data_IF_235734769536
#
_entry.id   IF_235734769536
#
_cell.length_a   1.000
_cell.length_b   1.000
_cell.length_c   1.000
_cell.angle_alpha   90.00
_cell.angle_beta   90.00
_cell.angle_gamma   90.00
#
_symmetry.space_group_name_H-M   'P 1'
#
loop_
_entity.id
_entity.type
_entity.pdbx_description
1 polymer ?
#
# COMPACT_ATOMS: atom_id res chain seq x y z
N UNK A 1 -16.24 -81.37 46.67
CA UNK A 1 -14.89 -80.95 46.78
C UNK A 1 -14.59 -80.59 45.14
N UNK A 2 -14.85 -79.40 44.43
CA UNK A 2 -14.15 -79.22 43.43
C UNK A 2 -13.03 -78.40 43.25
N UNK A 3 -11.71 -78.70 42.21
CA UNK A 3 -10.54 -77.89 42.51
C UNK A 3 -11.32 -76.22 41.39
N UNK A 4 -10.80 -75.54 41.68
CA UNK A 4 -10.60 -74.21 40.53
C UNK A 4 -9.09 -74.23 40.31
N UNK A 5 -8.49 -74.25 39.11
CA UNK A 5 -7.60 -73.51 38.52
C UNK A 5 -7.53 -72.18 38.37
N UNK A 6 -5.97 -71.55 38.92
CA UNK A 6 -5.40 -70.17 38.40
C UNK A 6 -5.31 -69.98 36.75
N UNK A 7 -5.45 -69.62 35.91
CA UNK A 7 -5.70 -68.96 34.60
C UNK A 7 -4.52 -67.36 34.68
N UNK A 8 -3.74 -67.29 34.48
CA UNK A 8 -2.97 -66.20 34.47
C UNK A 8 -2.79 -66.17 32.91
N UNK A 9 -3.67 -64.83 32.67
CA UNK A 9 -3.74 -64.66 30.95
C UNK A 9 -3.09 -63.00 30.71
N UNK A 10 -1.73 -62.98 30.69
CA UNK A 10 -1.10 -61.50 30.42
C UNK A 10 -1.34 -61.07 29.02
N UNK A 11 -2.53 -59.95 28.85
CA UNK A 11 -2.17 -59.66 27.73
C UNK A 11 -1.15 -58.14 27.14
N UNK A 12 -0.71 -58.60 26.16
CA UNK A 12 0.01 -57.73 25.49
C UNK A 12 -0.53 -56.62 24.71
N UNK A 13 -1.16 -55.68 25.17
CA UNK A 13 -1.27 -54.70 24.21
C UNK A 13 -0.77 -54.03 23.10
N UNK A 14 -0.19 -54.81 21.59
CA UNK A 14 0.28 -54.24 21.20
C UNK A 14 -0.38 -52.85 20.03
N UNK A 15 -0.22 -51.67 20.53
CA UNK A 15 -0.80 -50.85 20.04
C UNK A 15 0.28 -50.33 18.49
N UNK A 16 -0.66 -50.52 17.70
CA UNK A 16 -0.19 -50.07 16.11
C UNK A 16 -1.10 -49.42 15.56
N UNK A 17 -1.30 -47.81 15.58
CA UNK A 17 -1.98 -47.26 14.44
C UNK A 17 -3.06 -46.04 14.66
N UNK A 18 -1.58 -44.51 14.00
CA UNK A 18 -2.60 -43.59 13.80
C UNK A 18 -1.62 -42.40 13.72
N UNK A 19 -0.87 -42.53 12.86
CA UNK A 19 -0.63 -41.36 12.48
C UNK A 19 -1.73 -40.39 12.15
N UNK A 20 -1.80 -39.92 13.10
CA UNK A 20 -3.07 -38.27 12.70
C UNK A 20 -2.21 -37.51 12.59
N UNK A 21 -2.05 -36.65 11.44
CA UNK A 21 -1.41 -35.63 10.52
C UNK A 21 -2.16 -34.40 11.68
N UNK A 22 -0.60 -34.04 11.44
CA UNK A 22 -0.80 -33.06 12.25
C UNK A 22 -1.73 -31.72 12.25
N UNK A 23 -3.08 -31.67 13.50
CA UNK A 23 -3.07 -30.38 13.48
C UNK A 23 -3.44 -29.57 12.97
N UNK A 24 -3.20 -28.78 11.66
CA UNK A 24 -2.81 -27.20 11.65
C UNK A 24 -3.27 -26.34 12.14
N UNK A 25 -2.03 -25.80 12.99
CA UNK A 25 -2.31 -24.96 13.98
C UNK A 25 -2.92 -23.54 12.83
N UNK A 26 -4.09 -23.19 13.67
CA UNK A 26 -4.44 -21.92 12.70
C UNK A 26 -3.10 -21.09 12.46
N UNK A 27 -3.05 -20.08 11.37
CA UNK A 27 -1.68 -19.47 11.74
C UNK A 27 -1.69 -18.20 12.48
N UNK A 28 -0.83 -17.51 13.12
CA UNK A 28 -1.13 -16.55 14.14
C UNK A 28 -2.06 -15.32 13.32
N UNK A 29 -3.09 -14.99 14.14
CA UNK A 29 -3.30 -13.53 13.70
C UNK A 29 -2.87 -12.62 12.21
N UNK A 30 -2.80 -13.04 11.14
CA UNK A 30 -2.09 -12.40 10.02
C UNK A 30 -2.88 -10.42 10.46
N UNK A 31 -1.51 -9.65 11.26
CA UNK A 31 -1.40 -8.23 11.38
C UNK A 31 -0.79 -7.30 9.67
N UNK A 32 -2.12 -7.26 9.21
CA UNK A 32 -2.56 -6.51 7.51
C UNK A 32 -2.89 -4.91 8.34
N UNK A 33 -1.87 -3.92 8.03
CA UNK A 33 -2.44 -2.70 8.31
C UNK A 33 -3.09 -1.68 7.42
N UNK A 34 -2.95 -2.12 5.98
CA UNK A 34 -3.57 -1.40 5.00
C UNK A 34 -4.84 -1.80 4.44
N UNK A 35 -4.83 -3.15 4.29
CA UNK A 35 -5.76 -4.35 4.17
C UNK A 35 -6.41 -4.60 5.20
N UNK A 36 -7.91 -5.22 5.32
CA UNK A 36 -8.53 -5.52 6.47
C UNK A 36 -8.51 -7.12 5.99
N UNK A 37 -7.99 -7.57 7.00
CA UNK A 37 -7.77 -9.36 7.04
C UNK A 37 -9.28 -10.10 7.10
N UNK A 38 -9.87 -9.40 8.31
CA UNK A 38 -11.44 -9.92 8.36
C UNK A 38 -11.97 -9.74 7.31
N UNK A 39 -12.33 -8.69 6.53
CA UNK A 39 -12.75 -8.50 5.53
C UNK A 39 -12.38 -9.78 4.03
N UNK A 40 -10.96 -9.71 4.16
CA UNK A 40 -10.92 -10.97 3.02
C UNK A 40 -11.25 -12.47 3.43
N UNK A 41 -11.25 -12.33 4.72
CA UNK A 41 -11.45 -13.73 4.86
C UNK A 41 -13.39 -13.84 4.80
N UNK A 42 -14.33 -12.99 5.39
CA UNK A 42 -15.30 -12.82 4.56
C UNK A 42 -15.97 -13.07 3.32
N UNK A 43 -14.97 -12.12 2.39
CA UNK A 43 -14.92 -12.16 0.79
C UNK A 43 -14.64 -13.79 -0.06
N UNK A 44 -13.49 -14.53 1.08
CA UNK A 44 -13.56 -15.67 0.83
C UNK A 44 -13.78 -16.81 0.98
N UNK A 45 -15.01 -16.50 1.89
CA UNK A 45 -15.65 -17.73 2.68
C UNK A 45 -16.86 -17.17 2.21
N UNK A 46 -17.21 -16.02 1.51
CA UNK A 46 -19.04 -15.67 0.38
C UNK A 46 -18.19 -16.13 -0.63
N UNK A 47 -17.21 -16.24 -1.15
CA UNK A 47 -16.92 -17.02 -2.61
C UNK A 47 -16.85 -18.59 -2.24
N UNK A 48 -16.38 -19.07 -1.67
CA UNK A 48 -16.44 -20.77 -1.17
C UNK A 48 -17.95 -20.61 -1.33
N UNK A 49 -18.81 -20.10 -0.53
CA UNK A 49 -20.39 -20.67 -0.60
C UNK A 49 -21.09 -20.10 -1.92
N UNK A 50 -20.56 -19.49 -3.12
CA UNK A 50 -21.34 -19.26 -4.32
C UNK A 50 -21.46 -18.16 -4.07
N UNK A 51 -21.65 -17.20 -3.14
CA UNK A 51 -21.84 -15.93 -3.63
C UNK A 51 -21.10 -15.65 -4.74
N UNK A 52 -21.51 -15.28 -6.06
CA UNK A 52 -20.63 -14.41 -6.96
C UNK A 52 -20.16 -12.42 -6.86
N UNK A 53 -20.76 -12.48 -6.09
CA UNK A 53 -20.43 -11.10 -5.28
C UNK A 53 -18.60 -11.09 -4.97
N UNK A 54 -17.97 -10.27 -5.88
CA UNK A 54 -16.25 -10.28 -5.98
C UNK A 54 -16.16 -11.29 -7.13
N UNK A 55 -16.41 -12.30 -7.20
CA UNK A 55 -15.84 -12.85 -8.70
C UNK A 55 -15.57 -11.71 -9.77
N UNK A 56 -15.43 -11.07 -9.72
CA UNK A 56 -15.10 -10.60 -11.10
C UNK A 56 -13.69 -9.60 -10.89
N UNK A 57 -14.02 -9.27 -9.61
CA UNK A 57 -12.23 -8.79 -8.74
C UNK A 57 -11.57 -9.77 -8.56
N UNK A 58 -12.00 -11.31 -8.35
CA UNK A 58 -10.91 -12.26 -7.89
C UNK A 58 -10.08 -12.80 -9.61
N UNK A 59 -11.55 -12.69 -10.35
CA UNK A 59 -11.09 -13.45 -11.64
C UNK A 59 -10.34 -12.49 -12.16
N UNK A 60 -10.05 -11.00 -12.23
CA UNK A 60 -9.29 -10.05 -13.42
C UNK A 60 -7.92 -10.17 -12.36
N UNK A 61 -7.74 -10.31 -10.93
CA UNK A 61 -6.69 -10.66 -9.70
C UNK A 61 -6.13 -11.82 -10.04
N UNK A 62 -6.64 -12.58 -10.72
CA UNK A 62 -6.08 -14.28 -10.99
C UNK A 62 -5.39 -13.88 -12.03
N UNK A 63 -6.16 -13.33 -13.19
CA UNK A 63 -5.43 -12.52 -14.29
C UNK A 63 -4.12 -12.09 -14.33
N UNK A 64 -4.35 -11.08 -13.53
CA UNK A 64 -2.48 -10.08 -13.19
C UNK A 64 -1.75 -11.49 -12.25
N UNK A 65 -2.46 -12.08 -11.33
CA UNK A 65 -1.06 -13.16 -10.64
C UNK A 65 -0.46 -14.24 -11.48
N UNK A 66 -1.26 -14.83 -12.73
CA UNK A 66 -0.85 -15.57 -13.58
C UNK A 66 -0.34 -14.68 -14.16
N UNK A 67 -0.02 -13.46 -14.72
CA UNK A 67 0.97 -12.86 -15.70
C UNK A 67 1.88 -12.40 -14.80
N UNK A 68 1.98 -12.36 -13.64
CA UNK A 68 3.20 -11.88 -12.84
C UNK A 68 3.95 -13.37 -12.49
N UNK A 69 3.31 -14.75 -12.86
CA UNK A 69 4.03 -15.87 -12.21
C UNK A 69 4.89 -15.89 -13.62
N UNK A 70 4.96 -15.24 -14.72
CA UNK A 70 5.10 -15.59 -16.04
C UNK A 70 6.47 -14.79 -16.36
N UNK A 71 6.46 -13.02 -15.76
CA UNK A 71 7.50 -12.36 -15.92
C UNK A 71 8.59 -12.59 -14.78
N UNK A 72 9.35 -11.53 -15.45
CA UNK A 72 11.26 -11.89 -14.38
C UNK A 72 10.90 -12.00 -13.18
N UNK A 73 12.39 -11.56 -12.41
CA UNK A 73 12.43 -11.01 -11.18
C UNK A 73 12.99 -9.52 -11.79
N UNK A 74 12.86 -9.04 -10.37
CA UNK A 74 13.01 -7.29 -10.17
C UNK A 74 14.40 -7.06 -9.45
N UNK A 75 14.92 -6.21 -9.95
CA UNK A 75 16.05 -5.37 -8.80
C UNK A 75 16.60 -4.66 -9.03
N UNK A 76 17.13 -3.38 -8.26
CA UNK A 76 17.52 -2.06 -8.62
C UNK A 76 19.00 -2.15 -9.56
N UNK A 77 19.68 -3.30 -9.18
CA UNK A 77 20.96 -3.54 -9.86
C UNK A 77 20.61 -3.60 -11.25
N UNK A 78 19.62 -4.02 -12.17
CA UNK A 78 19.06 -4.04 -13.67
C UNK A 78 19.28 -2.75 -14.14
N UNK A 79 19.30 -1.72 -13.44
CA UNK A 79 19.56 -0.37 -14.27
C UNK A 79 21.07 -0.37 -14.73
N UNK A 80 20.97 0.30 -16.23
CA UNK A 80 22.31 0.66 -16.49
C UNK A 80 23.15 1.33 -15.72
N UNK A 81 22.82 2.92 -15.10
CA UNK A 81 23.23 3.92 -14.53
C UNK A 81 23.84 3.69 -12.64
N UNK A 82 24.71 3.95 -12.37
CA UNK A 82 25.38 3.82 -10.86
C UNK A 82 25.26 5.39 -10.66
N UNK A 83 24.35 5.50 -9.60
CA UNK A 83 23.93 6.67 -8.95
C UNK A 83 25.74 7.59 -8.57
N UNK A 84 25.92 8.80 -8.63
CA UNK A 84 26.91 9.46 -8.45
C UNK A 84 27.75 8.89 -6.72
N UNK A 85 28.90 8.49 -6.59
CA UNK A 85 29.39 8.47 -5.58
C UNK A 85 28.61 7.25 -4.37
N UNK A 86 27.30 6.23 -4.97
CA UNK A 86 26.66 5.06 -4.56
C UNK A 86 27.23 4.00 -5.26
N UNK A 87 26.72 3.14 -5.12
CA UNK A 87 26.94 2.11 -5.53
C UNK A 87 25.13 1.81 -6.74
N UNK A 88 25.48 0.06 -7.07
CA UNK A 88 24.45 -0.41 -7.97
C UNK A 88 23.13 -0.93 -7.19
N UNK A 89 23.30 -1.79 -5.89
CA UNK A 89 22.30 -1.54 -4.73
C UNK A 89 21.65 -0.31 -4.23
N UNK A 90 22.23 0.59 -4.71
CA UNK A 90 21.39 2.43 -3.95
C UNK A 90 20.42 2.68 -4.84
N UNK A 91 18.78 2.68 -4.60
CA UNK A 91 17.63 3.17 -5.57
C UNK A 91 17.70 4.14 -6.24
N UNK A 92 17.62 4.47 -7.25
CA UNK A 92 17.66 5.39 -7.96
C UNK A 92 16.67 6.22 -9.13
N UNK A 93 16.03 6.90 -8.92
CA UNK A 93 14.72 7.58 -9.68
C UNK A 93 15.27 8.89 -10.07
N UNK A 94 14.86 9.38 -10.97
CA UNK A 94 14.44 10.62 -11.33
C UNK A 94 12.91 11.37 -11.28
N UNK A 95 12.95 12.43 -11.03
CA UNK A 95 11.92 13.57 -10.39
C UNK A 95 10.85 13.56 -12.12
N UNK A 96 9.53 13.08 -12.47
CA UNK A 96 8.95 12.77 -13.07
C UNK A 96 8.68 13.91 -14.08
N UNK A 97 8.76 15.09 -13.55
CA UNK A 97 7.78 16.31 -14.37
C UNK A 97 9.64 17.17 -14.73
N UNK A 98 10.15 17.05 -14.98
CA UNK A 98 11.70 17.11 -14.62
C UNK A 98 12.21 16.84 -16.69
N UNK A 99 12.56 17.44 -17.28
CA UNK A 99 12.83 17.63 -19.11
C UNK A 99 13.78 18.43 -19.40
N UNK A 100 14.49 18.19 -20.04
CA UNK A 100 16.18 18.52 -20.81
C UNK A 100 15.37 20.39 -21.15
N UNK A 101 16.30 21.04 -20.89
CA UNK A 101 16.38 22.34 -21.44
C UNK A 101 16.98 22.62 -22.85
N UNK A 102 15.63 22.99 -23.34
CA UNK A 102 15.83 23.63 -24.80
C UNK A 102 16.21 24.65 -25.24
N UNK A 103 16.64 25.44 -23.94
CA UNK A 103 17.49 26.71 -24.61
C UNK A 103 19.16 26.80 -23.88
N UNK A 104 19.27 25.22 -23.66
CA UNK A 104 20.57 24.81 -23.34
C UNK A 104 21.74 24.27 -24.22
N UNK A 105 22.85 23.94 -24.96
CA UNK A 105 23.06 23.47 -25.53
C UNK A 105 23.23 21.62 -25.63
N UNK A 106 23.18 21.55 -23.88
CA UNK A 106 23.64 20.25 -23.72
C UNK A 106 22.15 19.67 -22.67
N UNK A 107 20.63 20.60 -22.61
CA UNK A 107 19.75 19.91 -22.23
C UNK A 107 19.64 20.25 -20.71
N UNK A 108 21.17 20.66 -19.62
CA UNK A 108 20.80 21.19 -18.56
C UNK A 108 21.07 22.48 -17.73
N UNK A 109 20.48 22.82 -16.62
CA UNK A 109 20.19 21.66 -15.90
C UNK A 109 18.75 21.74 -16.59
N UNK A 110 17.86 20.64 -16.00
CA UNK A 110 16.89 20.44 -16.58
C UNK A 110 15.86 21.26 -16.07
N UNK A 111 14.54 21.39 -16.53
CA UNK A 111 13.45 22.37 -16.25
C UNK A 111 11.99 21.43 -15.82
N UNK A 112 11.16 22.26 -14.97
CA UNK A 112 9.80 21.59 -14.55
C UNK A 112 9.10 21.69 -15.28
N UNK A 113 7.89 20.59 -15.94
CA UNK A 113 7.32 20.72 -16.43
C UNK A 113 6.18 20.51 -15.77
N UNK A 114 5.20 20.63 -14.87
CA UNK A 114 4.30 20.21 -13.86
C UNK A 114 2.76 18.72 -14.39
N UNK A 115 2.87 17.72 -13.89
CA UNK A 115 1.83 16.98 -14.43
C UNK A 115 2.27 16.33 -16.11
N UNK A 116 3.48 16.81 -16.51
CA UNK A 116 4.06 16.44 -17.98
C UNK A 116 5.12 15.14 -17.65
N UNK A 117 5.27 13.95 -17.84
CA UNK A 117 5.77 13.10 -16.98
C UNK A 117 7.32 12.61 -18.11
N UNK A 118 8.41 12.62 -17.77
CA UNK A 118 9.14 12.59 -18.63
C UNK A 118 9.70 10.93 -18.55
N UNK A 119 9.31 10.12 -19.63
CA UNK A 119 10.03 8.84 -20.01
C UNK A 119 11.27 8.07 -19.81
N UNK A 120 12.53 9.22 -19.89
CA UNK A 120 13.53 9.11 -19.64
C UNK A 120 13.68 8.53 -17.96
N UNK A 121 12.90 8.84 -16.79
CA UNK A 121 12.86 8.03 -15.59
C UNK A 121 13.00 6.56 -15.79
N UNK A 122 11.76 6.25 -16.56
CA UNK A 122 11.71 4.87 -16.64
C UNK A 122 12.74 3.54 -17.06
N UNK A 123 14.07 4.24 -17.02
CA UNK A 123 14.64 3.32 -17.53
C UNK A 123 16.08 3.36 -16.03
N UNK A 124 14.97 3.98 -15.08
CA UNK A 124 15.68 3.77 -13.42
C UNK A 124 14.54 3.05 -12.95
N UNK A 125 15.04 2.72 -11.24
CA UNK A 125 14.38 2.20 -10.79
C UNK A 125 13.10 1.91 -9.97
N UNK A 126 12.54 3.53 -10.67
CA UNK A 126 11.15 3.91 -10.17
C UNK A 126 9.79 2.58 -11.01
N UNK A 127 10.40 2.04 -12.19
CA UNK A 127 9.58 1.43 -13.07
C UNK A 127 9.95 -0.35 -12.21
N UNK A 128 10.82 -0.79 -11.91
CA UNK A 128 11.31 -1.57 -11.09
C UNK A 128 10.69 -2.21 -9.67
N UNK A 129 10.55 -1.04 -8.82
CA UNK A 129 9.86 -0.96 -7.65
C UNK A 129 8.41 -0.93 -8.30
N UNK A 130 7.63 -0.31 -8.96
CA UNK A 130 6.63 -0.50 -9.23
C UNK A 130 5.89 -2.17 -9.37
N UNK A 131 6.88 -2.14 -10.29
CA UNK A 131 6.50 -3.81 -11.26
C UNK A 131 6.80 -4.70 -10.00
N UNK A 132 7.50 -4.91 -9.00
CA UNK A 132 7.83 -5.64 -7.89
C UNK A 132 6.45 -5.43 -6.88
N UNK A 133 6.63 -4.54 -6.61
CA UNK A 133 5.06 -4.37 -5.99
C UNK A 133 3.89 -4.81 -6.09
N UNK A 134 3.45 -4.50 -7.79
CA UNK A 134 2.27 -4.70 -8.60
C UNK A 134 2.49 -6.70 -8.18
N UNK A 135 3.17 -6.89 -8.59
CA UNK A 135 3.93 -8.64 -8.76
C UNK A 135 3.19 -8.93 -6.95
N UNK A 136 3.73 -8.26 -6.06
CA UNK A 136 4.30 -8.80 -5.27
C UNK A 136 2.38 -8.80 -4.38
N UNK A 137 1.47 -7.41 -4.53
CA UNK A 137 -0.09 -7.37 -4.14
C UNK A 137 -0.53 -8.66 -4.89
N UNK A 138 -0.57 -8.40 -6.69
CA UNK A 138 -1.31 -9.88 -7.10
C UNK A 138 -0.69 -11.05 -6.43
N UNK A 139 -0.10 -11.41 -6.83
CA UNK A 139 0.41 -12.43 -6.25
C UNK A 139 0.17 -13.32 -4.46
N UNK A 140 0.04 -12.45 -3.78
CA UNK A 140 -0.26 -12.45 -2.12
C UNK A 140 -1.77 -12.61 -2.22
N UNK A 141 -2.52 -12.13 -2.20
CA UNK A 141 -3.64 -11.88 -2.31
C UNK A 141 -4.04 -12.83 -3.29
N UNK A 142 -4.16 -12.76 -4.11
CA UNK A 142 -4.33 -14.51 -5.49
C UNK A 142 -4.48 -16.40 -4.37
N UNK A 143 -2.67 -15.73 -3.80
CA UNK A 143 -2.77 -16.89 -2.96
C UNK A 143 -3.53 -17.18 -1.81
N UNK A 144 -3.57 -15.59 -1.01
CA UNK A 144 -4.75 -15.76 0.20
C UNK A 144 -6.64 -16.53 -0.54
N UNK A 145 -6.89 -15.73 -1.37
CA UNK A 145 -8.39 -16.65 -2.13
C UNK A 145 -8.29 -17.54 -2.51
N UNK A 146 -7.02 -18.00 -3.78
CA UNK A 146 -6.88 -19.63 -4.14
C UNK A 146 -6.61 -20.78 -3.50
N UNK A 147 -5.57 -20.60 -2.26
CA UNK A 147 -4.68 -21.36 -1.86
C UNK A 147 -3.23 -21.85 -2.97
N UNK A 148 -3.26 -21.54 -3.97
CA UNK A 148 -2.60 -21.72 -4.80
C UNK A 148 -1.06 -21.25 -4.08
N UNK A 149 -0.30 -22.48 -3.86
CA UNK A 149 1.34 -22.09 -3.37
C UNK A 149 2.51 -21.72 -3.89
N UNK A 150 1.77 -22.16 -5.66
CA UNK A 150 3.10 -21.07 -6.71
C UNK A 150 3.03 -19.74 -6.53
N UNK A 151 1.90 -19.32 -6.26
CA UNK A 151 1.98 -17.55 -6.41
C UNK A 151 2.63 -17.20 -4.73
N UNK A 152 2.94 -17.75 -3.98
CA UNK A 152 3.12 -17.82 -2.90
C UNK A 152 4.66 -18.05 -2.80
N UNK A 153 5.20 -19.05 -3.30
CA UNK A 153 6.46 -19.38 -3.76
C UNK A 153 7.27 -18.59 -4.98
N UNK A 154 6.51 -17.57 -5.73
CA UNK A 154 6.97 -16.67 -6.73
C UNK A 154 7.18 -15.49 -5.75
N UNK A 155 5.86 -15.25 -5.20
CA UNK A 155 6.01 -14.35 -4.12
C UNK A 155 7.54 -13.60 -3.67
N UNK A 156 7.81 -14.87 -2.90
CA UNK A 156 8.99 -15.37 -2.03
C UNK A 156 9.95 -15.30 -3.10
N UNK A 157 10.18 -15.40 -3.75
CA UNK A 157 11.46 -15.78 -4.93
C UNK A 157 11.91 -14.04 -5.11
N UNK A 158 10.63 -13.15 -5.78
CA UNK A 158 11.08 -11.98 -5.62
C UNK A 158 11.42 -10.83 -4.80
N UNK A 159 10.54 -11.81 -3.60
CA UNK A 159 11.17 -10.98 -1.81
C UNK A 159 12.51 -11.10 -1.59
N UNK A 160 13.46 -12.53 -2.33
CA UNK A 160 14.75 -12.85 -2.28
C UNK A 160 15.18 -11.94 -3.14
N UNK A 161 15.22 -12.03 -4.40
CA UNK A 161 16.37 -11.08 -5.05
C UNK A 161 15.98 -9.41 -4.77
N UNK A 162 15.07 -8.99 -4.50
CA UNK A 162 15.03 -7.79 -4.33
C UNK A 162 15.88 -7.27 -2.96
N UNK A 163 15.53 -8.12 -1.72
CA UNK A 163 15.84 -7.39 -0.23
C UNK A 163 17.17 -8.64 0.19
N UNK A 164 17.37 -9.24 0.00
CA UNK A 164 18.33 -10.85 0.73
C UNK A 164 19.58 -10.88 -0.31
N UNK A 165 19.39 -11.23 -1.16
CA UNK A 165 20.33 -11.41 -2.52
C UNK A 165 21.48 -10.91 -2.43
N UNK A 166 22.80 -10.83 -1.91
CA UNK A 166 23.62 -9.69 -2.16
C UNK A 166 24.02 -9.52 -3.48
N UNK A 167 23.60 -10.15 -4.24
CA UNK A 167 24.19 -9.50 -6.20
C UNK A 167 23.03 -8.69 -5.98
N UNK A 168 21.92 -8.82 -5.69
CA UNK A 168 20.32 -7.87 -6.25
C UNK A 168 19.65 -7.08 -5.25
N UNK A 169 20.44 -7.28 -4.41
CA UNK A 169 19.39 -6.54 -3.01
C UNK A 169 19.41 -4.96 -2.90
N UNK A 170 18.05 -3.97 -2.58
CA UNK A 170 18.40 -2.96 -2.79
C UNK A 170 19.14 -2.48 -1.38
N UNK A 171 19.54 -0.78 -1.14
CA UNK A 171 20.17 -0.62 0.27
C UNK A 171 18.94 -0.26 1.08
N UNK A 172 18.56 0.07 1.75
CA UNK A 172 17.36 0.51 2.59
C UNK A 172 17.54 1.85 3.14
N UNK A 173 17.38 2.51 1.74
CA UNK A 173 17.32 4.33 1.92
C UNK A 173 16.90 4.81 0.26
N UNK A 174 16.43 5.72 -0.02
CA UNK A 174 16.02 6.72 -1.08
C UNK A 174 16.86 8.02 -1.62
N UNK A 175 18.28 7.70 -0.83
CA UNK A 175 19.21 9.06 -0.87
C UNK A 175 19.62 9.31 -2.36
N UNK A 176 19.26 8.39 -3.27
CA UNK A 176 19.26 9.34 -4.65
C UNK A 176 17.39 8.99 -5.30
N UNK A 177 16.27 9.15 -4.69
CA UNK A 177 15.33 9.24 -5.11
C UNK A 177 15.42 10.19 -5.51
N UNK A 178 14.39 10.08 -7.08
CA UNK A 178 13.93 11.58 -7.67
C UNK A 178 14.91 13.17 -7.65
N UNK A 179 16.47 11.77 -8.59
CA UNK A 179 17.53 13.05 -8.82
C UNK A 179 17.09 14.05 -10.26
N UNK A 180 17.95 14.97 -10.28
CA UNK A 180 17.38 16.37 -11.44
C UNK A 180 18.79 16.55 -11.94
N UNK A 181 18.84 16.17 -13.18
CA UNK A 181 20.17 16.47 -14.21
C UNK A 181 20.36 17.64 -14.23
N UNK A 182 21.08 18.00 -13.76
CA UNK A 182 22.02 19.40 -13.56
C UNK A 182 21.89 19.36 -12.25
N UNK A 183 21.09 19.41 -11.59
CA UNK A 183 20.88 20.07 -10.55
C UNK A 183 21.07 19.30 -8.75
N UNK A 184 20.41 17.86 -8.89
CA UNK A 184 20.90 16.95 -7.84
C UNK A 184 20.62 15.53 -8.02
N UNK A 185 21.71 14.90 -7.24
CA UNK A 185 21.96 13.45 -7.31
C UNK A 185 20.59 12.94 -6.78
N UNK A 186 19.36 13.16 -5.96
CA UNK A 186 18.22 12.92 -4.88
C UNK A 186 17.85 13.81 -3.77
N UNK A 187 16.58 13.49 -3.51
CA UNK A 187 15.59 14.88 -2.71
C UNK A 187 15.01 13.84 -2.08
N UNK A 188 14.52 14.78 -0.85
CA UNK A 188 13.48 14.27 0.13
C UNK A 188 12.50 14.27 -0.60
N UNK A 189 11.84 14.88 -1.43
CA UNK A 189 10.69 14.48 -2.35
C UNK A 189 10.18 13.24 -3.01
N UNK A 190 11.53 12.70 -3.54
CA UNK A 190 11.78 11.13 -3.63
C UNK A 190 11.21 10.29 -2.75
N UNK A 191 11.02 10.24 -1.10
CA UNK A 191 10.47 9.39 -0.66
C UNK A 191 9.28 8.58 -1.10
N UNK A 192 8.76 9.70 -1.82
CA UNK A 192 7.21 9.46 -2.55
C UNK A 192 7.08 7.99 -3.38
N UNK A 193 8.43 7.56 -4.15
CA UNK A 193 8.73 6.55 -4.41
C UNK A 193 8.35 5.77 -3.92
N UNK A 194 8.49 5.37 -2.73
CA UNK A 194 8.65 4.25 -1.78
C UNK A 194 7.11 4.31 -0.97
N UNK A 195 6.03 5.11 -1.81
CA UNK A 195 4.65 4.63 -0.85
C UNK A 195 3.95 3.97 -1.21
N UNK A 196 4.44 3.05 -2.48
CA UNK A 196 4.47 1.48 -2.31
C UNK A 196 4.37 0.43 -2.03
N UNK A 197 5.85 0.72 -0.65
CA UNK A 197 5.97 -0.23 0.74
C UNK A 197 4.73 -0.41 1.63
N UNK A 198 3.87 0.89 1.31
CA UNK A 198 2.42 0.65 1.91
C UNK A 198 1.86 -1.23 2.21
N UNK A 199 1.65 -1.17 0.54
CA UNK A 199 0.82 -2.39 0.32
C UNK A 199 2.18 -3.59 0.23
N UNK A 200 3.56 -3.53 -0.03
CA UNK A 200 4.28 -4.36 0.23
C UNK A 200 4.73 -4.73 1.32
N UNK A 201 4.58 -4.31 2.40
CA UNK A 201 4.72 -4.87 4.00
C UNK A 201 3.44 -5.57 4.36
N UNK A 202 2.41 -5.53 4.06
CA UNK A 202 1.15 -6.56 3.99
C UNK A 202 1.06 -7.28 3.34
N UNK A 203 1.62 -7.46 1.90
CA UNK A 203 1.89 -8.53 0.79
C UNK A 203 2.84 -9.81 1.75
N UNK A 204 4.11 -8.93 2.33
CA UNK A 204 4.84 -9.33 3.04
C UNK A 204 4.23 -10.65 4.14
N UNK A 205 3.39 -9.90 4.69
CA UNK A 205 2.98 -10.35 6.18
C UNK A 205 2.02 -11.93 5.82
N UNK A 206 0.81 -11.86 4.26
CA UNK A 206 0.75 -12.65 3.77
C UNK A 206 1.37 -14.12 3.51
N UNK A 207 2.45 -13.49 2.76
CA UNK A 207 3.57 -14.61 2.11
C UNK A 207 4.53 -15.30 3.72
N UNK A 208 4.58 -14.24 4.71
CA UNK A 208 5.08 -14.90 5.95
C UNK A 208 4.10 -15.83 6.16
N UNK A 209 2.65 -15.68 6.12
CA UNK A 209 1.92 -16.73 6.35
C UNK A 209 1.60 -17.71 6.00
N UNK A 210 2.12 -18.20 4.38
CA UNK A 210 1.58 -18.58 3.76
C UNK A 210 2.76 -19.93 4.36
N UNK A 211 3.90 -19.44 4.60
CA UNK A 211 4.82 -20.60 5.07
C UNK A 211 6.26 -20.71 3.65
N UNK A 212 5.96 -19.86 2.29
CA UNK A 212 6.73 -20.01 1.61
C UNK A 212 8.25 -18.90 2.22
N UNK A 213 8.21 -18.89 3.06
CA UNK A 213 9.77 -18.12 3.63
C UNK A 213 10.31 -18.73 4.96
N UNK A 214 11.27 -18.95 5.17
CA UNK A 214 12.64 -19.19 5.96
C UNK A 214 12.41 -18.67 7.23
N UNK A 215 12.62 -19.15 8.35
CA UNK A 215 12.87 -18.07 9.79
C UNK A 215 13.84 -16.96 9.09
N UNK A 216 14.67 -17.50 8.54
CA UNK A 216 16.15 -16.56 8.44
C UNK A 216 15.73 -15.49 7.12
N UNK A 217 14.99 -15.43 6.35
CA UNK A 217 14.35 -14.74 5.52
C UNK A 217 13.14 -13.71 5.90
N UNK A 218 12.50 -14.28 6.93
CA UNK A 218 11.77 -13.07 7.27
C UNK A 218 12.39 -12.47 8.63
N UNK A 219 13.32 -12.89 9.40
CA UNK A 219 14.52 -12.16 9.58
C UNK A 219 14.82 -11.12 9.04
N UNK A 220 15.28 -11.28 8.16
CA UNK A 220 15.76 -10.40 6.97
C UNK A 220 15.60 -9.65 6.34
N UNK A 221 14.05 -9.79 5.78
CA UNK A 221 13.30 -8.90 5.23
C UNK A 221 12.75 -7.88 6.32
N UNK A 222 12.87 -7.92 7.92
CA UNK A 222 12.51 -6.97 9.35
C UNK A 222 13.48 -6.20 9.41
N UNK A 223 14.52 -7.03 9.49
CA UNK A 223 16.14 -5.81 9.72
C UNK A 223 16.10 -5.59 8.36
N UNK A 224 15.59 -5.46 7.08
CA UNK A 224 15.93 -4.45 5.80
C UNK A 224 15.10 -3.08 6.67
N UNK A 225 13.52 -3.46 6.65
CA UNK A 225 12.71 -2.61 6.74
C UNK A 225 13.36 -2.18 8.07
N UNK A 226 13.46 -2.20 9.20
CA UNK A 226 14.22 -1.29 10.38
C UNK A 226 14.79 -0.66 10.06
N UNK A 227 15.88 -1.03 9.45
CA UNK A 227 17.25 -0.28 8.59
C UNK A 227 17.06 1.15 7.96
N UNK A 228 15.67 0.65 7.08
CA UNK A 228 14.55 1.85 5.84
C UNK A 228 14.13 2.36 7.04
N UNK A 229 13.22 1.92 8.23
CA UNK A 229 12.32 2.43 8.83
C UNK A 229 13.42 3.73 9.77
N UNK A 230 14.68 3.28 10.30
CA UNK A 230 15.26 4.52 10.90
C UNK A 230 15.86 5.39 10.34
N UNK A 231 16.65 4.90 8.93
CA UNK A 231 16.96 5.86 7.87
C UNK A 231 15.09 7.53 7.15
N UNK A 232 14.06 6.61 7.29
CA UNK A 232 13.13 7.30 7.07
C UNK A 232 12.29 8.22 8.36
N UNK A 233 12.66 7.95 9.50
CA UNK A 233 12.45 8.51 10.73
C UNK A 233 13.35 9.38 11.50
N UNK A 234 14.28 9.17 11.25
CA UNK A 234 15.54 10.01 11.59
C UNK A 234 16.55 10.68 10.72
N UNK A 235 16.45 10.58 9.62
CA UNK A 235 17.39 10.82 8.51
C UNK A 235 16.58 12.12 8.26
N UNK A 236 17.89 13.22 7.25
CA UNK A 236 17.48 14.61 7.24
C UNK A 236 15.85 14.24 6.00
N UNK A 237 16.61 13.69 4.90
CA UNK A 237 15.56 13.51 4.04
C UNK A 237 13.75 13.35 4.38
N UNK A 238 14.05 12.30 5.40
CA UNK A 238 12.77 12.24 6.34
C UNK A 238 12.10 13.03 6.98
N UNK A 239 13.33 13.92 7.61
CA UNK A 239 12.62 14.90 7.94
C UNK A 239 12.04 15.94 7.55
N UNK A 240 12.65 16.65 6.14
CA UNK A 240 12.44 17.17 5.60
C UNK A 240 11.01 16.76 4.50
N UNK A 241 10.85 15.69 4.31
CA UNK A 241 9.76 15.25 3.52
C UNK A 241 8.26 15.37 4.60
N UNK A 242 8.22 15.02 5.96
CA UNK A 242 7.55 15.46 6.84
C UNK A 242 7.08 17.14 7.72
N UNK A 243 7.62 17.71 7.25
CA UNK A 243 7.60 18.96 7.04
C UNK A 243 7.17 19.53 6.11
N UNK A 244 7.14 18.90 4.82
CA UNK A 244 6.34 19.10 3.69
C UNK A 244 5.08 19.70 3.76
N UNK A 245 4.58 20.62 3.16
CA UNK A 245 3.06 21.53 3.28
C UNK A 245 2.09 20.78 2.29
N UNK A 246 2.33 19.64 1.52
CA UNK A 246 1.01 19.31 0.62
C UNK A 246 1.16 17.72 1.19
N UNK A 247 0.83 16.72 -0.42
CA UNK A 247 0.27 15.78 -0.07
C UNK A 247 1.45 14.69 0.54
N UNK A 248 2.61 14.96 -0.05
CA UNK A 248 3.86 14.57 0.24
C UNK A 248 4.35 14.30 1.81
N UNK A 249 3.96 14.84 2.85
CA UNK A 249 3.67 15.01 4.26
C UNK A 249 3.04 13.47 4.88
N UNK A 250 1.85 14.18 4.41
CA UNK A 250 0.40 12.60 4.18
C UNK A 250 0.88 11.83 4.28
N UNK A 251 1.52 11.77 2.88
CA UNK A 251 1.53 10.18 2.26
C UNK A 251 2.93 9.51 3.57
N UNK A 252 4.23 10.90 3.59
CA UNK A 252 4.98 10.06 4.52
C UNK A 252 4.39 9.60 6.04
N UNK A 253 3.57 10.23 6.50
CA UNK A 253 2.90 9.53 7.57
C UNK A 253 2.20 8.16 7.60
N UNK A 254 1.70 7.95 6.08
CA UNK A 254 1.14 6.19 5.89
C UNK A 254 2.25 5.91 5.67
N UNK A 255 3.38 6.04 4.61
CA UNK A 255 4.56 4.82 4.55
C UNK A 255 5.24 4.65 5.77
N UNK A 256 5.81 5.71 6.40
CA UNK A 256 6.08 5.38 7.90
C UNK A 256 5.15 4.71 9.34
N UNK A 257 4.01 4.80 8.64
CA UNK A 257 2.96 4.23 9.83
C UNK A 257 2.69 2.65 8.97
N UNK A 258 2.40 2.42 8.05
CA UNK A 258 2.36 1.20 8.07
C UNK A 258 4.00 0.39 7.68
N UNK A 259 5.12 0.67 7.62
CA UNK A 259 6.51 0.35 7.79
C UNK A 259 6.55 -0.05 9.33
N UNK A 260 6.46 1.05 10.25
CA UNK A 260 5.80 1.18 11.68
C UNK A 260 5.13 -0.09 12.17
N UNK A 261 3.90 -0.86 11.51
CA UNK A 261 3.04 -1.35 12.06
C UNK A 261 3.80 -2.75 11.33
N UNK A 262 4.35 -2.83 10.56
CA UNK A 262 4.83 -4.49 10.25
C UNK A 262 5.81 -4.99 10.90
N UNK A 263 6.60 -3.70 11.62
CA UNK A 263 7.55 -3.82 12.72
C UNK A 263 7.55 -3.73 14.13
N UNK A 264 5.92 -3.98 13.96
CA UNK A 264 5.18 -3.71 15.51
C UNK A 264 5.61 -2.21 16.30
N UNK A 265 5.85 -1.14 15.74
CA UNK A 265 6.02 -0.21 16.46
C UNK A 265 5.02 0.89 16.74
N UNK A 266 4.07 0.08 17.43
CA UNK A 266 2.60 1.20 17.87
C UNK A 266 2.42 2.50 18.35
N UNK A 267 3.86 2.67 19.44
CA UNK A 267 3.92 4.04 19.76
C UNK A 267 4.30 5.26 18.35
N UNK A 268 5.44 4.76 17.64
CA UNK A 268 5.20 5.48 16.59
C UNK A 268 3.95 6.11 15.95
N UNK A 269 3.64 5.13 15.20
CA UNK A 269 1.73 4.97 14.99
C UNK A 269 0.89 5.94 15.74
N UNK A 270 1.25 5.86 16.97
CA UNK A 270 -0.05 6.86 18.11
C UNK A 270 0.90 7.97 17.78
N UNK A 271 2.11 7.97 17.82
CA UNK A 271 2.60 9.14 18.17
C UNK A 271 2.31 10.09 16.76
N UNK A 272 2.21 9.59 15.33
CA UNK A 272 1.69 10.33 14.27
C UNK A 272 0.72 10.98 13.82
N UNK A 273 -0.70 9.86 14.50
CA UNK A 273 -1.79 9.79 14.72
C UNK A 273 -2.18 10.82 15.47
N UNK A 274 -1.36 11.48 16.42
CA UNK A 274 -2.28 12.75 17.41
C UNK A 274 -1.43 13.75 16.87
N UNK A 275 -0.33 13.79 16.14
CA UNK A 275 -0.07 14.95 15.40
C UNK A 275 -0.88 15.22 13.84
N UNK A 276 -1.40 14.67 13.45
CA UNK A 276 -2.63 14.61 12.44
C UNK A 276 -3.11 15.27 12.03
N UNK A 277 -4.22 16.16 13.29
CA UNK A 277 -4.95 16.93 13.18
C UNK A 277 -4.59 18.38 12.90
N UNK A 278 -3.18 18.87 13.57
CA UNK A 278 -2.89 20.06 13.62
C UNK A 278 -1.79 20.06 12.83
N UNK A 279 -0.68 18.91 12.87
CA UNK A 279 0.42 19.12 11.05
C UNK A 279 -0.45 19.10 10.14
N UNK A 280 -1.43 18.05 9.99
CA UNK A 280 -1.90 18.14 8.71
C UNK A 280 -3.32 18.85 8.08
N UNK A 281 -4.36 18.64 9.00
CA UNK A 281 -5.62 18.91 8.68
C UNK A 281 -5.94 20.56 8.69
N UNK A 282 -5.18 20.85 9.99
CA UNK A 282 -5.69 22.71 10.15
C UNK A 282 -4.64 23.17 9.07
N UNK A 283 -3.56 22.68 8.89
CA UNK A 283 -2.95 23.80 7.60
C UNK A 283 -3.35 23.38 6.09
N UNK A 284 -3.85 21.72 5.97
CA UNK A 284 -4.37 21.65 4.34
C UNK A 284 -5.82 21.68 4.02
N UNK A 285 -6.57 21.76 5.00
CA UNK A 285 -7.96 21.92 4.59
C UNK A 285 -8.91 22.67 5.21
N UNK A 286 -9.39 23.86 3.85
CA UNK A 286 -10.14 24.77 4.52
C UNK A 286 -11.23 24.69 4.62
N UNK A 287 -12.35 25.83 4.90
CA UNK A 287 -13.59 25.30 6.00
C UNK A 287 -14.59 24.49 4.87
N UNK A 288 -14.76 24.82 3.37
CA UNK A 288 -15.22 23.78 2.28
C UNK A 288 -14.65 22.67 2.29
N UNK A 289 -13.84 22.18 3.02
CA UNK A 289 -13.10 20.90 1.74
C UNK A 289 -12.00 20.81 1.05
N UNK A 290 -11.48 22.74 0.77
CA UNK A 290 -10.97 22.54 -0.78
C UNK A 290 -9.24 22.41 0.21
N UNK A 291 -8.08 22.17 -0.74
CA UNK A 291 -6.93 22.07 -0.37
C UNK A 291 -6.16 22.49 -1.06
N UNK A 292 -6.10 23.47 -0.81
CA UNK A 292 -5.30 24.86 -1.51
C UNK A 292 -3.65 24.47 -2.36
N UNK A 293 -3.00 23.73 -1.25
CA UNK A 293 -1.99 23.48 -2.32
C UNK A 293 -1.74 22.38 -3.23
N UNK A 294 -2.88 21.55 -3.18
CA UNK A 294 -3.19 20.62 -4.48
C UNK A 294 -3.97 21.22 -5.76
N UNK A 295 -4.60 22.42 -5.68
CA UNK A 295 -5.87 23.28 -6.08
C UNK A 295 -4.59 23.90 -7.57
N UNK A 296 -3.13 24.10 -6.66
CA UNK A 296 -2.32 25.10 -7.45
C UNK A 296 -1.78 23.79 -8.99
N UNK A 297 -2.31 22.42 -8.94
CA UNK A 297 -1.48 21.67 -9.55
C UNK A 297 -2.31 21.99 -11.01
N UNK A 298 -1.69 21.55 -11.93
CA UNK A 298 -2.19 21.38 -13.31
C UNK A 298 -2.86 19.75 -13.33
N UNK A 299 -2.54 19.25 -12.41
CA UNK A 299 -3.69 17.71 -11.58
C UNK A 299 -4.31 18.06 -10.82
N UNK A 300 -5.39 19.04 -10.69
CA UNK A 300 -5.67 19.28 -9.43
C UNK A 300 -6.90 18.45 -8.53
N UNK A 301 -7.89 18.12 -9.27
CA UNK A 301 -8.36 17.21 -9.10
C UNK A 301 -8.18 16.02 -9.08
N UNK A 302 -6.98 15.41 -9.45
CA UNK A 302 -6.09 14.24 -8.99
C UNK A 302 -5.24 14.31 -7.81
N UNK A 303 -4.51 15.40 -7.48
CA UNK A 303 -3.92 15.69 -6.81
C UNK A 303 -4.66 15.48 -5.30
N UNK A 304 -5.89 16.74 -5.38
CA UNK A 304 -6.88 17.04 -4.38
C UNK A 304 -7.57 15.41 -4.10
N UNK A 305 -7.82 14.57 -4.86
CA UNK A 305 -8.09 13.20 -4.98
C UNK A 305 -7.28 12.59 -3.87
N UNK A 306 -5.94 12.52 -4.41
CA UNK A 306 -4.51 11.67 -4.10
C UNK A 306 -4.29 11.60 -2.59
N UNK A 307 -4.38 12.92 -2.17
CA UNK A 307 -4.13 13.82 -0.84
C UNK A 307 -5.01 13.21 0.29
N UNK A 308 -6.67 13.20 -0.19
CA UNK A 308 -7.35 12.56 0.32
C UNK A 308 -7.51 11.21 0.68
N UNK A 309 -7.25 10.33 -0.50
CA UNK A 309 -6.98 8.91 0.05
C UNK A 309 -5.75 8.85 0.58
N UNK A 310 -4.38 9.56 0.99
CA UNK A 310 -3.30 9.37 2.02
C UNK A 310 -4.28 10.09 3.42
N UNK A 311 -4.77 10.77 3.32
CA UNK A 311 -5.69 11.01 4.56
C UNK A 311 -6.31 10.02 5.17
N UNK A 312 -7.30 9.21 4.49
CA UNK A 312 -8.22 8.10 5.07
C UNK A 312 -6.85 7.30 5.53
N UNK A 313 -6.22 6.95 4.40
CA UNK A 313 -4.88 5.77 4.77
C UNK A 313 -4.08 6.49 6.18
N UNK A 314 -4.24 7.16 6.33
CA UNK A 314 -3.46 7.34 7.70
C UNK A 314 -4.69 7.47 9.03
N UNK A 315 -5.65 7.67 8.37
CA UNK A 315 -6.69 7.38 9.78
C UNK A 315 -6.90 6.09 9.81
N UNK A 316 -6.67 5.02 8.78
CA UNK A 316 -6.85 3.53 9.31
C UNK A 316 -5.57 3.03 9.81
N UNK A 317 -4.28 3.57 10.00
CA UNK A 317 -3.51 3.33 11.00
C UNK A 317 -3.82 3.52 12.32
N UNK A 318 -4.14 5.25 12.79
CA UNK A 318 -4.49 5.90 13.92
C UNK A 318 -5.67 4.65 13.79
N UNK A 319 -6.52 4.18 13.74
CA UNK A 319 -7.87 3.64 14.29
C UNK A 319 -6.79 2.13 15.19
N UNK A 320 -5.80 1.89 14.49
CA UNK A 320 -4.95 0.42 15.00
C UNK A 320 -4.50 0.85 16.23
N UNK A 321 -4.12 2.06 16.49
CA UNK A 321 -4.28 2.71 17.84
C UNK A 321 -5.09 3.37 18.62
N UNK A 322 -6.40 3.21 18.37
CA UNK A 322 -7.51 3.75 19.16
C UNK A 322 -7.95 5.03 18.93
N UNK A 323 -7.11 6.07 17.99
CA UNK A 323 -6.59 7.67 17.38
C UNK A 323 -7.78 8.06 16.21
N UNK A 324 -9.11 8.52 16.64
CA UNK A 324 -9.78 9.01 15.70
C UNK A 324 -9.49 9.92 14.94
N UNK A 325 -9.18 10.55 13.68
CA UNK A 325 -9.04 11.63 12.74
C UNK A 325 -9.88 12.55 12.04
N UNK A 326 -11.09 10.98 11.83
CA UNK A 326 -11.82 11.44 10.86
C UNK A 326 -12.88 12.94 11.53
N UNK A 327 -13.32 12.57 12.65
CA UNK A 327 -14.29 12.94 13.47
C UNK A 327 -13.50 14.67 14.14
N UNK A 328 -12.41 14.43 13.64
CA UNK A 328 -11.61 16.41 14.18
C UNK A 328 -12.28 17.13 12.71
N UNK A 329 -12.35 18.24 13.66
CA UNK A 329 -12.76 19.54 12.93
C UNK A 329 -11.89 20.95 13.10
N UNK A 330 -11.37 21.57 12.10
CA UNK A 330 -9.81 22.29 12.62
C UNK A 330 -10.72 23.61 12.69
N UNK A 331 -10.24 24.36 13.38
CA UNK A 331 -10.19 25.98 13.55
C UNK A 331 -11.37 26.86 12.95
N UNK A 332 -11.28 26.56 11.61
CA UNK A 332 -11.97 26.87 10.34
C UNK A 332 -13.14 26.68 9.97
N UNK A 333 -13.46 24.87 10.94
CA UNK A 333 -14.62 24.32 10.33
C UNK A 333 -14.14 23.14 9.34
N UNK A 334 -12.91 23.40 8.86
CA UNK A 334 -12.89 22.46 7.86
C UNK A 334 -11.94 20.92 8.53
N UNK A 335 -12.87 19.32 7.55
CA UNK A 335 -12.75 18.41 7.83
C UNK A 335 -12.03 17.46 6.69
N UNK A 336 -11.85 16.48 7.17
CA UNK A 336 -11.99 15.27 6.10
C UNK A 336 -13.33 14.89 5.07
N UNK A 337 -14.20 15.09 5.92
CA UNK A 337 -15.57 14.52 5.41
C UNK A 337 -15.40 15.31 4.66
N UNK A 338 -15.81 16.94 5.00
CA UNK A 338 -15.96 17.92 3.90
C UNK A 338 -14.76 18.82 2.85
N UNK A 339 -13.32 17.71 2.91
CA UNK A 339 -12.80 16.94 1.92
C UNK A 339 -13.20 16.61 0.64
N UNK A 340 -13.52 15.26 1.54
CA UNK A 340 -14.99 14.17 0.65
C UNK A 340 -15.98 14.96 -0.49
N UNK A 341 -16.78 15.93 0.54
CA UNK A 341 -17.78 16.35 0.19
C UNK A 341 -17.62 17.32 -0.96
N UNK A 342 -16.76 18.21 -0.64
CA UNK A 342 -16.23 19.03 -2.23
C UNK A 342 -16.05 18.56 -3.38
N UNK A 343 -14.87 17.23 -3.28
CA UNK A 343 -14.66 16.49 -4.46
C UNK A 343 -15.52 15.74 -4.87
N UNK A 344 -16.73 15.19 -3.85
CA UNK A 344 -18.00 14.62 -4.50
C UNK A 344 -18.60 15.39 -5.31
N UNK A 345 -18.81 16.54 -5.07
CA UNK A 345 -19.77 17.70 -5.81
C UNK A 345 -19.46 18.03 -7.05
N UNK A 346 -18.36 17.22 -7.66
CA UNK A 346 -17.96 17.79 -9.02
C UNK A 346 -18.63 15.90 -9.93
N UNK A 347 -19.15 14.79 -9.33
CA UNK A 347 -19.28 13.85 -9.85
C UNK A 347 -20.64 14.18 -10.86
N UNK A 348 -20.26 13.71 -12.00
CA UNK A 348 -21.29 14.46 -13.30
C UNK A 348 -21.39 15.89 -13.58
N UNK A 349 -20.48 16.58 -13.19
CA UNK A 349 -20.41 18.55 -12.75
C UNK A 349 -19.22 18.21 -13.49
N UNK A 350 -17.95 17.92 -14.18
CA UNK A 350 -16.66 17.62 -14.34
C UNK A 350 -16.34 19.41 -14.99
N UNK A 351 -17.47 19.61 -15.91
CA UNK A 351 -17.42 21.14 -16.20
C UNK A 351 -17.31 22.06 -15.33
N UNK A 352 -17.83 21.96 -13.96
CA UNK A 352 -17.89 23.17 -13.18
C UNK A 352 -16.74 22.95 -12.59
N UNK A 353 -15.85 22.31 -12.67
CA UNK A 353 -14.27 22.11 -11.97
C UNK A 353 -13.02 23.44 -12.49
N UNK A 354 -13.31 24.68 -11.42
CA UNK A 354 -12.72 26.08 -11.98
C UNK A 354 -10.89 25.62 -11.70
N UNK A 355 -10.48 24.64 -11.78
CA UNK A 355 -9.08 24.20 -11.71
C UNK A 355 -8.85 23.89 -12.99
N UNK A 356 -6.94 23.94 -13.04
CA UNK A 356 -6.52 22.85 -14.32
C UNK A 356 -6.74 21.60 -13.97
N UNK A 357 -7.44 20.94 -14.58
CA UNK A 357 -7.19 19.05 -15.41
C UNK A 357 -6.60 18.74 -16.50
N UNK A 358 -5.33 18.28 -16.39
CA UNK A 358 -4.81 17.49 -17.57
C UNK A 358 -4.57 16.39 -18.20
N UNK A 359 -5.21 15.83 -16.75
CA UNK A 359 -5.11 14.51 -16.70
C UNK A 359 -6.92 13.63 -16.85
N UNK A 360 -6.70 12.04 -16.93
CA UNK A 360 -7.92 11.27 -17.09
C UNK A 360 -8.61 11.67 -16.07
N UNK A 361 -10.11 12.35 -15.95
CA UNK A 361 -10.86 12.58 -14.67
C UNK A 361 -11.40 11.05 -14.27
N UNK A 362 -11.85 9.98 -15.39
CA UNK A 362 -12.71 8.92 -14.69
C UNK A 362 -11.62 8.00 -13.99
N UNK A 363 -10.28 7.96 -13.89
CA UNK A 363 -9.39 7.53 -12.84
C UNK A 363 -9.43 7.62 -11.50
N UNK A 364 -9.40 9.31 -11.54
CA UNK A 364 -9.74 9.82 -10.02
C UNK A 364 -11.15 10.08 -9.71
N UNK A 365 -12.20 9.27 -9.81
CA UNK A 365 -13.08 9.81 -9.84
C UNK A 365 -13.33 8.49 -9.19
N UNK A 366 -13.10 7.26 -10.20
CA UNK A 366 -13.04 5.96 -9.38
C UNK A 366 -12.25 6.03 -8.14
N UNK A 367 -10.89 6.21 -7.83
CA UNK A 367 -10.16 6.57 -6.78
C UNK A 367 -11.01 7.25 -5.70
N UNK A 368 -11.43 7.99 -6.12
CA UNK A 368 -12.78 8.62 -5.23
C UNK A 368 -13.75 7.67 -4.89
N UNK A 369 -14.62 6.89 -5.71
CA UNK A 369 -15.53 6.20 -5.22
C UNK A 369 -15.12 5.14 -3.95
N UNK A 370 -14.01 4.55 -4.33
CA UNK A 370 -13.39 3.91 -2.76
C UNK A 370 -12.64 4.21 -1.79
N UNK A 371 -13.10 5.89 -1.44
CA UNK A 371 -13.43 6.97 -0.48
C UNK A 371 -15.16 6.90 -0.13
N UNK A 372 -15.21 7.07 -0.81
CA UNK A 372 -16.76 6.75 -0.83
C UNK A 372 -17.06 5.62 -0.13
N UNK A 373 -16.64 4.63 -0.77
CA UNK A 373 -17.18 2.93 -0.37
C UNK A 373 -16.85 3.05 1.65
N UNK A 374 -15.67 3.58 1.78
CA UNK A 374 -14.78 3.79 3.21
C UNK A 374 -15.69 4.52 3.93
N UNK A 375 -16.05 5.92 3.38
CA UNK A 375 -16.87 6.83 4.12
C UNK A 375 -18.32 6.10 4.40
N UNK A 376 -19.28 5.26 3.65
CA UNK A 376 -19.97 4.33 4.33
C UNK A 376 -19.76 3.90 5.83
N UNK A 377 -18.17 3.22 5.76
CA UNK A 377 -18.14 2.53 7.16
C UNK A 377 -17.85 3.63 8.20
N UNK A 378 -17.16 4.74 7.58
CA UNK A 378 -16.39 5.82 8.88
C UNK A 378 -17.36 6.76 9.52
N UNK A 379 -18.31 7.28 8.73
CA UNK A 379 -19.48 8.45 9.02
C UNK A 379 -21.23 7.87 8.90
N UNK A 380 -21.17 6.77 8.48
CA UNK A 380 -22.83 5.80 8.60
C UNK A 380 -23.96 6.74 7.99
N UNK A 381 -23.03 7.74 6.95
CA UNK A 381 -23.89 8.53 5.66
C UNK A 381 -24.60 7.80 4.50
N UNK A 382 -26.00 8.11 4.59
CA UNK A 382 -26.93 7.13 3.59
C UNK A 382 -26.56 7.40 2.19
N UNK A 383 -26.16 8.85 2.00
CA UNK A 383 -25.90 9.70 1.11
C UNK A 383 -24.29 8.80 0.32
N UNK A 384 -23.41 8.62 1.04
CA UNK A 384 -22.49 8.10 0.95
C UNK A 384 -22.57 6.39 0.12
N UNK A 385 -23.70 5.72 0.86
CA UNK A 385 -24.35 4.42 0.28
C UNK A 385 -25.10 4.51 -0.65
N UNK A 386 -25.84 5.42 -1.02
CA UNK A 386 -26.66 5.56 -2.32
C UNK A 386 -25.89 5.99 -3.58
N UNK A 387 -24.95 6.64 -3.31
CA UNK A 387 -23.59 7.25 -4.37
C UNK A 387 -22.91 6.15 -4.66
N UNK A 388 -22.17 5.06 -3.82
CA UNK A 388 -21.42 3.87 -4.14
C UNK A 388 -22.36 3.03 -4.98
N UNK A 389 -23.41 2.75 -4.16
CA UNK A 389 -24.48 1.92 -5.12
C UNK A 389 -24.55 1.99 -6.40
N UNK A 390 -25.04 3.48 -6.58
CA UNK A 390 -26.17 3.62 -7.91
C UNK A 390 -24.50 4.38 -9.03
N UNK A 391 -23.40 4.47 -8.53
CA UNK A 391 -22.58 5.29 -9.15
C UNK A 391 -21.30 4.50 -9.32
N UNK A 392 -20.65 3.46 -8.54
CA UNK A 392 -19.05 2.91 -8.26
C UNK A 392 -19.27 1.80 -8.19
N UNK A 393 -20.69 1.11 -7.85
CA UNK A 393 -20.29 -0.35 -7.50
C UNK A 393 -20.23 -1.30 -8.58
N UNK A 394 -21.21 -0.67 -9.63
CA UNK A 394 -20.90 -2.11 -10.90
C UNK A 394 -19.46 -1.37 -11.82
N UNK A 395 -19.26 -0.19 -11.84
CA UNK A 395 -18.36 0.47 -12.64
C UNK A 395 -16.97 -0.25 -11.97
N UNK A 396 -16.74 -0.82 -10.41
CA UNK A 396 -15.75 -0.70 -9.98
C UNK A 396 -15.82 -2.31 -9.77
N UNK A 397 -16.86 -3.14 -10.08
CA UNK A 397 -16.97 -4.94 -9.78
C UNK A 397 -15.97 -5.88 -9.85
N UNK A 398 -14.73 -5.56 -11.06
CA UNK A 398 -13.51 -5.88 -11.46
C UNK A 398 -12.46 -5.15 -10.55
N UNK A 399 -12.67 -4.00 -10.03
CA UNK A 399 -11.48 -3.77 -8.56
C UNK A 399 -10.92 -4.41 -8.03
N UNK A 400 -9.85 -5.18 -7.60
CA UNK A 400 -8.90 -5.87 -6.60
C UNK A 400 -9.16 -5.50 -4.99
N UNK A 401 -9.24 -3.82 -5.33
CA UNK A 401 -9.19 -3.18 -3.81
C UNK A 401 -10.66 -3.94 -2.97
N UNK A 402 -11.71 -4.16 -3.41
CA UNK A 402 -12.77 -4.92 -3.39
C UNK A 402 -12.89 -6.54 -2.64
N UNK A 403 -11.74 -6.66 -2.69
CA UNK A 403 -11.05 -7.93 -1.45
C UNK A 403 -11.23 -7.43 -1.03
N UNK A 404 -10.25 -6.60 -0.53
CA UNK A 404 -9.20 -6.31 0.64
C UNK A 404 -9.76 -4.96 1.52
N UNK A 405 -10.70 -3.75 0.96
CA UNK A 405 -11.30 -2.81 1.41
C UNK A 405 -12.88 -2.77 1.93
N UNK A 406 -13.05 -2.77 3.12
CA UNK A 406 -14.25 -3.60 3.67
C UNK A 406 -15.30 -2.93 3.11
N UNK A 407 -16.53 -3.27 3.14
CA UNK A 407 -17.81 -3.01 2.84
C UNK A 407 -19.11 -2.77 3.94
N UNK A 408 -19.35 -1.65 4.61
CA UNK A 408 -20.14 -1.46 5.42
C UNK A 408 -21.86 -1.29 5.31
N UNK A 409 -22.54 -1.16 5.83
CA UNK A 409 -24.30 -1.10 5.78
C UNK A 409 -23.87 0.44 6.83
N UNK A 410 -25.24 0.88 6.71
CA UNK A 410 -25.40 2.46 7.53
C UNK A 410 -26.81 1.84 9.25
N UNK A 411 -26.76 0.76 9.21
CA UNK A 411 -27.84 -0.11 10.45
C UNK A 411 -26.60 -0.06 11.76
#
# INVERSE_FOLDING_TARGET
MKLKALLFLLVVTICLSGCTGGKDKVPQDVKLGSWDYSWMQQVKKGLEDGNPDYSAALDLLILDADQAMRDGVYSVTFKDLVPPGGSKHDYMSMGPYWWPNPDTPDGLPYIRRDGEVNPEGAKLDRTQLGKLTNAMRSLSIAWFFTDKKEYAEKAAELLRVWFLDPETLMNPHLNYGQSIPGITDGRFIGIIDGYSFVTLVDAIALIEASGALSAHEKTGLKNWFEEYFIWLSEGEFGKQEEDYKNNHSVAFDVQSSAIAYFLGKNDYIRKKAEEIPHRRIDPMIEADGRQPEELIRTRAYGYSVGNLRNFFNAGRFAQTVGVDIFDYVNPKGGSLQKALDYLVGFIGHEEDWPYEEISSWENFENNLGLLVRRAVCIYKDEAYLDLWKNTFQKRMESDWRLLVEPECDVD
#
